data_IF_090784634587
#
_entry.id   IF_090784634587
#
_cell.length_a   1.000
_cell.length_b   1.000
_cell.length_c   1.000
_cell.angle_alpha   90.00
_cell.angle_beta   90.00
_cell.angle_gamma   90.00
#
_symmetry.space_group_name_H-M   'P 1'
#
loop_
_entity.id
_entity.type
_entity.pdbx_description
1 polymer ?
#
# COMPACT_ATOMS: atom_id res chain seq x y z
N UNK A 1 11.18 -24.38 22.88
CA UNK A 1 10.55 -25.81 21.81
C UNK A 1 11.38 -25.74 20.90
N UNK A 2 12.36 -26.57 20.61
CA UNK A 2 13.20 -26.73 19.38
C UNK A 2 12.50 -27.82 18.38
N UNK A 3 12.88 -27.38 17.11
CA UNK A 3 12.87 -28.32 16.16
C UNK A 3 13.60 -29.88 16.04
N UNK A 4 12.57 -30.66 15.81
CA UNK A 4 12.90 -31.92 15.80
C UNK A 4 13.40 -32.55 15.16
N UNK A 5 15.06 -33.88 15.37
CA UNK A 5 15.64 -34.17 13.89
C UNK A 5 14.85 -34.54 12.87
N UNK A 6 13.47 -35.23 12.72
CA UNK A 6 12.89 -35.60 11.99
C UNK A 6 12.56 -34.32 11.12
N UNK A 7 12.20 -33.16 11.77
CA UNK A 7 11.82 -32.12 10.85
C UNK A 7 13.16 -31.49 9.85
N UNK A 8 14.08 -31.94 10.50
CA UNK A 8 15.55 -31.00 9.98
C UNK A 8 15.58 -32.39 8.99
N UNK A 9 15.63 -33.39 9.32
CA UNK A 9 15.93 -34.62 7.82
C UNK A 9 14.79 -34.20 6.61
N UNK A 10 13.36 -34.07 7.15
CA UNK A 10 12.32 -33.73 6.05
C UNK A 10 12.79 -32.52 5.47
N UNK A 11 13.53 -31.32 6.06
CA UNK A 11 13.21 -30.23 5.06
C UNK A 11 14.72 -30.39 4.64
N UNK A 12 15.64 -31.40 4.65
CA UNK A 12 16.94 -31.14 3.65
C UNK A 12 16.23 -32.14 2.70
N UNK A 13 15.70 -33.28 3.15
CA UNK A 13 14.89 -34.03 1.75
C UNK A 13 14.51 -33.08 0.99
N UNK A 14 13.42 -32.39 1.13
CA UNK A 14 12.32 -31.41 0.23
C UNK A 14 11.63 -31.89 0.68
N UNK A 15 11.18 -32.94 2.07
CA UNK A 15 9.91 -33.65 1.81
C UNK A 15 8.42 -32.86 2.55
N UNK A 16 8.78 -32.34 3.40
CA UNK A 16 7.87 -30.87 4.30
C UNK A 16 7.26 -30.31 2.93
N UNK A 17 5.80 -30.22 3.49
CA UNK A 17 4.97 -29.65 2.70
C UNK A 17 5.62 -28.11 2.85
N UNK A 18 4.67 -27.03 2.23
CA UNK A 18 4.75 -25.51 2.36
C UNK A 18 4.50 -25.04 3.51
N UNK A 19 3.05 -25.57 3.92
CA UNK A 19 3.13 -25.02 5.26
C UNK A 19 4.08 -25.23 6.34
N UNK A 20 4.59 -26.44 6.24
CA UNK A 20 6.01 -27.00 7.59
C UNK A 20 6.67 -26.33 7.05
N UNK A 21 7.18 -25.92 6.35
CA UNK A 21 8.28 -25.22 5.98
C UNK A 21 8.27 -24.10 6.12
N UNK A 22 7.41 -23.12 6.19
CA UNK A 22 6.99 -21.73 6.94
C UNK A 22 7.18 -21.52 8.55
N UNK A 23 6.57 -22.51 8.94
CA UNK A 23 6.46 -22.55 10.54
C UNK A 23 7.91 -23.19 10.94
N UNK A 24 8.77 -23.65 10.37
CA UNK A 24 9.83 -24.89 10.48
C UNK A 24 10.69 -23.30 10.15
N UNK A 25 10.49 -22.27 9.28
CA UNK A 25 11.28 -21.31 8.65
C UNK A 25 11.24 -19.92 9.54
N UNK A 26 10.13 -19.79 10.29
CA UNK A 26 9.36 -18.95 11.53
C UNK A 26 10.02 -19.59 12.22
N UNK A 27 10.09 -20.13 13.16
CA UNK A 27 11.17 -20.55 14.02
C UNK A 27 12.70 -20.45 14.12
N UNK A 28 12.99 -20.74 12.83
CA UNK A 28 14.53 -20.23 12.76
C UNK A 28 15.13 -19.35 12.79
N UNK A 29 13.87 -18.11 12.43
CA UNK A 29 14.28 -16.64 12.67
C UNK A 29 14.18 -16.39 14.17
N UNK A 30 13.12 -17.09 14.68
CA UNK A 30 13.18 -16.85 16.64
C UNK A 30 14.10 -17.93 17.31
N UNK A 31 14.71 -18.67 16.79
CA UNK A 31 15.57 -19.56 17.55
C UNK A 31 17.15 -19.53 16.96
N UNK A 32 18.00 -18.69 17.72
CA UNK A 32 19.21 -18.91 16.82
C UNK A 32 20.55 -20.21 17.12
N UNK A 33 19.82 -21.19 17.87
CA UNK A 33 20.66 -22.52 18.51
C UNK A 33 19.65 -23.23 17.40
N UNK A 34 18.94 -23.53 16.88
CA UNK A 34 18.23 -24.21 15.43
C UNK A 34 18.58 -23.56 14.25
N UNK A 35 19.36 -22.24 14.43
CA UNK A 35 19.89 -22.09 13.17
C UNK A 35 21.36 -22.60 12.79
N UNK A 36 21.87 -22.17 14.12
CA UNK A 36 23.52 -22.02 14.32
C UNK A 36 23.50 -24.03 14.13
N UNK A 37 22.80 -25.05 14.37
CA UNK A 37 22.59 -26.06 14.02
C UNK A 37 22.51 -26.98 12.81
N UNK A 38 21.68 -26.01 12.47
CA UNK A 38 21.49 -26.19 10.81
C UNK A 38 22.51 -26.06 9.48
N UNK A 39 23.62 -24.89 10.10
CA UNK A 39 24.44 -24.39 9.48
C UNK A 39 25.81 -25.03 9.75
N UNK A 40 25.84 -25.89 11.21
CA UNK A 40 26.74 -26.94 11.26
C UNK A 40 26.95 -27.93 10.77
N UNK A 41 25.37 -28.23 10.78
CA UNK A 41 24.96 -29.66 9.56
C UNK A 41 25.17 -29.35 8.24
N UNK A 42 24.99 -28.31 7.80
CA UNK A 42 25.17 -28.12 6.43
C UNK A 42 26.92 -28.21 6.05
N UNK A 43 27.47 -27.58 6.59
CA UNK A 43 28.96 -27.34 6.67
C UNK A 43 29.79 -28.57 6.48
N UNK A 44 28.95 -29.80 7.33
CA UNK A 44 29.70 -31.21 7.73
C UNK A 44 29.31 -31.74 6.64
N UNK A 45 28.39 -31.61 5.00
CA UNK A 45 28.02 -32.19 4.37
C UNK A 45 29.03 -32.35 3.48
N UNK A 46 29.47 -33.30 2.74
CA UNK A 46 30.48 -33.60 1.72
C UNK A 46 30.00 -32.48 0.08
N UNK A 47 30.77 -30.93 0.30
CA UNK A 47 30.59 -30.49 -0.60
C UNK A 47 30.59 -30.87 -1.96
N UNK A 48 29.70 -31.23 -2.13
CA UNK A 48 29.85 -31.92 -4.38
C UNK A 48 30.10 -30.65 -4.82
N UNK A 49 31.42 -30.58 -5.50
CA UNK A 49 31.81 -29.61 -6.45
C UNK A 49 31.00 -29.12 -7.62
N UNK A 50 30.11 -27.85 -7.86
CA UNK A 50 29.41 -28.03 -8.86
C UNK A 50 29.97 -27.60 -9.82
N UNK A 51 29.75 -28.75 -11.08
CA UNK A 51 30.33 -28.33 -12.35
C UNK A 51 30.52 -26.93 -13.43
N UNK A 52 31.67 -26.86 -13.54
CA UNK A 52 31.71 -25.77 -14.11
C UNK A 52 31.07 -24.92 -15.02
N UNK A 53 30.60 -25.75 -15.81
CA UNK A 53 29.50 -24.55 -16.99
C UNK A 53 28.85 -24.43 -16.53
N UNK A 54 28.02 -24.69 -15.12
CA UNK A 54 27.09 -23.92 -13.99
C UNK A 54 27.31 -22.54 -14.05
N UNK A 55 28.09 -22.12 -13.72
CA UNK A 55 29.04 -21.06 -13.11
C UNK A 55 28.56 -19.75 -14.36
N UNK A 56 29.44 -20.31 -15.31
CA UNK A 56 28.99 -19.61 -16.80
C UNK A 56 27.51 -19.74 -17.08
N UNK A 57 26.65 -20.58 -16.81
CA UNK A 57 25.04 -20.36 -17.55
C UNK A 57 24.80 -19.48 -16.56
N UNK A 58 24.81 -19.69 -15.18
CA UNK A 58 24.33 -18.73 -13.91
C UNK A 58 24.49 -17.31 -14.27
N UNK A 59 25.71 -16.68 -14.51
CA UNK A 59 26.72 -15.91 -14.88
C UNK A 59 25.83 -14.90 -16.16
N UNK A 60 25.85 -15.99 -17.04
CA UNK A 60 25.43 -15.50 -18.21
C UNK A 60 23.53 -15.06 -17.96
N UNK A 61 23.15 -15.76 -17.24
CA UNK A 61 21.63 -15.65 -16.88
C UNK A 61 21.38 -14.29 -16.00
N UNK A 62 22.20 -14.16 -15.46
CA UNK A 62 22.18 -12.98 -14.16
C UNK A 62 22.69 -11.46 -14.62
N UNK A 63 23.62 -12.33 -15.69
CA UNK A 63 23.96 -10.56 -16.54
C UNK A 63 22.74 -10.20 -17.94
N UNK A 64 21.34 -11.24 -17.96
CA UNK A 64 20.78 -11.40 -19.05
C UNK A 64 19.69 -10.16 -19.01
N UNK A 65 19.32 -9.31 -19.89
CA UNK A 65 18.65 -7.89 -19.60
C UNK A 65 17.26 -8.35 -19.09
N UNK A 66 16.80 -9.64 -19.66
CA UNK A 66 15.40 -10.36 -18.23
C UNK A 66 15.50 -9.86 -16.84
N UNK A 67 16.43 -10.15 -16.21
CA UNK A 67 17.11 -10.29 -15.08
C UNK A 67 17.24 -8.72 -14.80
N UNK A 68 17.61 -7.92 -15.58
CA UNK A 68 18.12 -6.67 -15.36
C UNK A 68 16.81 -5.91 -15.75
N UNK A 69 16.36 -6.13 -16.35
CA UNK A 69 14.58 -4.98 -17.04
C UNK A 69 13.72 -5.55 -15.60
N UNK A 70 13.78 -6.95 -15.10
CA UNK A 70 12.86 -6.88 -14.01
C UNK A 70 13.20 -6.51 -12.55
N UNK A 71 14.64 -5.96 -12.36
CA UNK A 71 15.39 -5.13 -11.54
C UNK A 71 14.80 -3.57 -11.65
N UNK A 72 15.13 -2.90 -12.78
CA UNK A 72 14.91 -1.98 -13.31
C UNK A 72 13.53 -1.26 -13.04
N UNK A 73 12.70 -2.47 -13.23
CA UNK A 73 10.91 -2.00 -13.36
C UNK A 73 11.04 -2.09 -11.50
N UNK A 74 11.35 -2.96 -10.67
CA UNK A 74 10.88 -2.85 -9.36
C UNK A 74 11.44 -1.64 -9.18
N UNK A 75 12.33 -1.37 -9.69
CA UNK A 75 12.78 0.18 -8.82
C UNK A 75 12.36 1.46 -9.45
N UNK A 76 12.25 1.12 -10.69
CA UNK A 76 11.01 2.04 -11.08
C UNK A 76 9.92 2.80 -11.03
N UNK A 77 9.66 1.34 -10.15
CA UNK A 77 7.81 1.61 -9.52
C UNK A 77 7.40 3.08 -8.90
N UNK A 78 8.06 2.91 -8.08
CA UNK A 78 7.30 4.35 -7.26
C UNK A 78 8.10 6.01 -7.96
N UNK A 79 8.96 6.08 -8.41
CA UNK A 79 9.19 7.09 -9.09
C UNK A 79 8.33 7.64 -10.45
N UNK A 80 7.59 6.30 -10.84
CA UNK A 80 6.53 6.63 -12.12
C UNK A 80 5.01 6.61 -11.23
N UNK A 81 5.20 6.10 -10.33
CA UNK A 81 3.95 6.62 -9.14
C UNK A 81 3.76 8.28 -9.11
N UNK A 82 5.04 8.69 -8.41
CA UNK A 82 4.88 9.92 -8.61
C UNK A 82 4.88 11.25 -9.83
N UNK A 83 5.42 10.48 -10.44
CA UNK A 83 5.27 11.25 -12.21
C UNK A 83 4.29 11.34 -12.78
N UNK A 84 3.34 9.79 -11.96
CA UNK A 84 1.19 10.00 -12.56
C UNK A 84 0.64 10.93 -11.70
N UNK A 85 0.86 10.74 -10.46
CA UNK A 85 0.39 11.59 -9.50
C UNK A 85 0.58 12.77 -9.74
N UNK A 86 1.92 13.16 -10.71
CA UNK A 86 2.01 14.96 -10.94
C UNK A 86 1.44 15.00 -11.94
N UNK A 87 1.09 14.36 -12.93
CA UNK A 87 0.95 14.56 -14.43
C UNK A 87 -0.93 14.57 -14.14
N UNK A 88 -1.56 13.30 -13.39
CA UNK A 88 -2.73 13.46 -12.91
C UNK A 88 -3.41 14.62 -12.56
N UNK A 89 -2.56 15.96 -11.43
CA UNK A 89 -2.70 16.94 -11.15
C UNK A 89 -2.76 17.81 -11.85
N UNK A 90 -1.66 17.62 -12.95
CA UNK A 90 -1.13 19.11 -14.02
C UNK A 90 -2.46 18.68 -14.99
N UNK A 91 -2.84 17.62 -15.28
CA UNK A 91 -4.27 17.61 -16.14
C UNK A 91 -5.49 18.64 -15.97
N UNK A 92 -5.67 18.50 -14.16
CA UNK A 92 -7.26 18.60 -13.90
C UNK A 92 -6.83 20.07 -13.53
N UNK A 93 -5.38 20.68 -13.31
CA UNK A 93 -5.23 21.99 -13.33
C UNK A 93 -5.57 22.76 -14.96
N UNK A 94 -4.99 22.07 -16.09
CA UNK A 94 -5.19 22.86 -17.13
C UNK A 94 -6.35 22.94 -17.94
N UNK A 95 -6.99 21.32 -17.36
CA UNK A 95 -8.52 21.90 -17.90
C UNK A 95 -9.09 22.79 -16.77
N UNK A 96 -9.29 23.35 -15.70
CA UNK A 96 -10.22 24.20 -15.17
C UNK A 96 -9.65 25.33 -15.15
N UNK A 97 -8.29 25.39 -15.82
CA UNK A 97 -7.62 26.77 -16.14
C UNK A 97 -8.36 26.93 -17.78
N UNK A 98 -8.17 26.24 -18.33
CA UNK A 98 -9.40 25.70 -19.78
C UNK A 98 -11.01 26.64 -19.55
N UNK A 99 -11.40 26.36 -18.73
CA UNK A 99 -12.86 25.99 -18.23
C UNK A 99 -12.72 27.67 -17.73
N UNK A 100 -11.62 28.41 -17.39
CA UNK A 100 -11.98 29.50 -16.64
C UNK A 100 -11.53 30.27 -17.68
N UNK A 101 -10.73 30.21 -18.45
CA UNK A 101 -10.42 31.08 -20.03
C UNK A 101 -11.24 31.21 -20.64
N UNK A 102 -12.09 30.29 -21.08
CA UNK A 102 -13.56 30.24 -21.73
C UNK A 102 -14.60 30.87 -21.12
N UNK A 103 -14.78 30.61 -20.27
CA UNK A 103 -15.72 31.26 -19.47
C UNK A 103 -15.50 32.85 -18.76
N UNK A 104 -13.69 34.00 -18.92
CA UNK A 104 -13.81 34.77 -18.46
C UNK A 104 -13.18 35.38 -20.16
N UNK A 105 -13.19 34.59 -21.25
CA UNK A 105 -13.79 35.41 -22.61
C UNK A 105 -14.87 35.72 -23.07
N UNK A 106 -15.90 35.59 -22.29
CA UNK A 106 -17.24 35.42 -22.17
C UNK A 106 -17.53 37.28 -21.43
N UNK A 107 -18.03 38.37 -22.33
CA UNK A 107 -17.98 39.53 -22.15
C UNK A 107 -19.26 39.20 -21.18
N UNK A 108 -19.39 39.71 -19.68
CA UNK A 108 -20.07 39.59 -18.88
C UNK A 108 -21.13 41.29 -18.44
N UNK A 109 -20.32 42.06 -19.78
CA UNK A 109 -20.67 43.49 -19.57
C UNK A 109 -21.52 43.77 -20.82
N UNK A 110 -22.54 42.48 -20.84
CA UNK A 110 -23.45 43.11 -22.11
C UNK A 110 -25.03 42.30 -20.80
N UNK A 111 -24.84 41.94 -19.89
CA UNK A 111 -25.97 41.63 -18.79
C UNK A 111 -26.30 42.48 -17.64
N UNK A 112 -26.69 43.76 -18.61
CA UNK A 112 -27.92 44.65 -17.36
C UNK A 112 -28.72 43.89 -16.81
N UNK A 113 -29.00 43.52 -16.14
CA UNK A 113 -30.11 43.04 -15.53
C UNK A 113 -31.28 44.65 -15.55
N UNK A 114 -32.57 44.37 -16.19
CA UNK A 114 -33.49 45.32 -16.22
C UNK A 114 -34.27 44.90 -14.56
N UNK A 115 -34.44 45.83 -14.08
CA UNK A 115 -35.61 45.48 -12.64
C UNK A 115 -36.88 45.36 -13.11
N UNK A 116 -37.50 44.30 -12.94
CA UNK A 116 -38.86 44.35 -12.69
C UNK A 116 -39.20 43.25 -11.71
N UNK A 117 -39.79 44.06 -10.55
CA UNK A 117 -40.33 43.50 -9.42
C UNK A 117 -41.49 42.08 -9.83
N UNK A 118 -41.56 40.93 -8.77
CA UNK A 118 -42.82 41.46 -8.04
C UNK A 118 -42.78 40.12 -7.23
N UNK A 119 -43.29 40.46 -5.98
CA UNK A 119 -43.36 39.48 -4.45
C UNK A 119 -44.51 38.67 -4.71
N UNK A 120 -44.47 37.52 -4.56
CA UNK A 120 -45.95 36.85 -4.06
C UNK A 120 -44.90 35.26 -3.21
N UNK A 121 -45.10 35.77 -1.72
CA UNK A 121 -44.95 34.19 -1.10
C UNK A 121 -45.85 33.60 -1.53
N UNK A 122 -45.79 32.06 -1.36
CA UNK A 122 -45.98 30.45 -1.98
C UNK A 122 -44.97 29.67 -0.67
N UNK A 123 -46.02 28.64 0.10
CA UNK A 123 -45.24 28.29 0.55
C UNK A 123 -44.25 27.16 -0.26
N UNK A 124 -42.95 26.84 0.38
CA UNK A 124 -42.35 25.86 0.24
C UNK A 124 -42.41 24.62 0.54
N UNK A 125 -42.67 23.33 0.43
CA UNK A 125 -42.45 22.35 1.41
C UNK A 125 -41.08 21.44 1.66
N UNK A 126 -40.75 20.90 2.69
CA UNK A 126 -39.07 20.78 3.04
C UNK A 126 -38.77 19.75 2.05
N UNK A 127 -37.86 20.38 1.12
CA UNK A 127 -36.53 19.46 0.80
C UNK A 127 -35.80 19.11 1.73
N UNK A 128 -36.24 18.17 2.75
CA UNK A 128 -35.66 17.56 3.43
C UNK A 128 -34.84 15.91 3.04
N UNK A 129 -33.78 15.51 2.54
CA UNK A 129 -32.98 14.05 1.92
C UNK A 129 -31.66 14.72 1.91
N UNK A 130 -31.14 15.61 1.49
CA UNK A 130 -29.69 16.00 1.23
C UNK A 130 -28.91 16.23 2.79
N UNK A 131 -29.50 17.47 3.56
CA UNK A 131 -28.57 17.85 4.24
C UNK A 131 -28.78 16.52 5.78
N UNK A 132 -29.62 16.17 5.82
CA UNK A 132 -29.21 14.99 6.61
C UNK A 132 -28.14 13.89 6.94
N UNK A 133 -27.88 13.09 5.24
CA UNK A 133 -26.85 12.38 5.12
C UNK A 133 -25.51 12.92 5.63
N UNK A 134 -25.35 14.14 4.97
CA UNK A 134 -23.93 14.57 5.64
C UNK A 134 -23.99 15.00 6.99
N UNK A 135 -24.72 15.50 7.30
CA UNK A 135 -25.07 15.31 8.89
C UNK A 135 -24.60 14.06 9.90
N UNK A 136 -25.55 13.19 9.39
CA UNK A 136 -25.21 11.99 9.81
C UNK A 136 -23.50 11.07 9.77
N UNK A 137 -23.33 11.27 8.10
CA UNK A 137 -22.04 10.78 8.18
C UNK A 137 -21.09 11.54 9.38
N UNK A 138 -21.10 13.03 9.19
CA UNK A 138 -20.51 14.06 10.23
C UNK A 138 -20.53 13.20 11.75
N UNK A 139 -21.46 13.20 12.12
CA UNK A 139 -21.87 12.63 13.34
C UNK A 139 -21.18 11.19 13.89
N UNK A 140 -21.10 10.38 12.36
CA UNK A 140 -20.60 8.93 12.59
C UNK A 140 -18.83 9.25 12.93
N UNK A 141 -18.20 10.07 12.08
CA UNK A 141 -16.82 10.47 12.05
C UNK A 141 -16.52 10.68 13.32
N UNK A 142 -17.18 12.21 13.63
CA UNK A 142 -16.96 12.52 14.75
C UNK A 142 -17.00 11.70 16.11
N UNK A 143 -17.91 11.04 16.00
CA UNK A 143 -18.01 9.45 16.86
C UNK A 143 -17.08 8.40 17.13
N UNK A 144 -16.66 8.22 16.05
CA UNK A 144 -15.12 7.30 15.69
C UNK A 144 -14.29 7.41 16.03
N UNK A 145 -13.72 8.67 15.70
CA UNK A 145 -12.69 9.40 16.25
C UNK A 145 -12.44 9.92 17.76
N UNK A 146 -13.71 10.08 18.28
CA UNK A 146 -13.88 10.36 19.71
C UNK A 146 -13.51 8.85 20.89
N UNK A 147 -14.02 8.08 20.35
CA UNK A 147 -13.97 6.77 20.90
C UNK A 147 -12.56 5.84 20.77
N UNK A 148 -12.34 6.34 19.18
CA UNK A 148 -10.29 5.76 19.15
C UNK A 148 -9.65 6.42 19.53
N UNK A 149 -9.81 8.28 20.31
CA UNK A 149 -9.33 8.51 20.97
C UNK A 149 -8.87 8.54 22.26
N UNK A 150 -9.95 8.50 22.67
CA UNK A 150 -9.98 7.74 24.59
C UNK A 150 -9.24 6.78 24.47
N UNK A 151 -9.71 5.68 23.90
CA UNK A 151 -8.82 4.16 23.77
C UNK A 151 -7.58 4.17 23.85
N UNK A 152 -7.10 5.08 22.75
CA UNK A 152 -5.61 4.99 22.98
C UNK A 152 -4.83 5.85 23.86
N UNK A 153 -5.33 7.38 24.36
CA UNK A 153 -5.35 8.34 25.44
C UNK A 153 -5.51 6.79 26.70
N UNK A 154 -6.72 6.10 26.89
CA UNK A 154 -6.18 5.40 28.12
C UNK A 154 -5.50 4.23 28.30
N UNK A 155 -4.65 3.67 27.05
CA UNK A 155 -3.62 2.82 26.88
C UNK A 155 -2.49 3.35 27.22
N UNK A 156 -2.11 4.93 26.54
CA UNK A 156 -1.28 5.81 27.14
C UNK A 156 -1.07 6.21 28.66
N UNK A 157 -2.59 6.29 29.24
CA UNK A 157 -2.13 6.72 30.72
C UNK A 157 -1.89 5.48 31.48
N UNK A 158 -2.08 4.35 31.18
CA UNK A 158 -1.89 2.50 31.39
C UNK A 158 -0.60 2.44 31.41
N UNK A 159 0.22 2.60 30.10
CA UNK A 159 1.53 2.79 30.28
C UNK A 159 2.35 3.41 31.20
N UNK A 160 2.27 4.59 31.24
CA UNK A 160 2.45 5.87 32.25
C UNK A 160 2.28 5.62 33.58
N UNK A 161 1.53 5.07 34.60
CA UNK A 161 0.97 4.91 35.75
C UNK A 161 1.76 3.97 36.24
#
# INVERSE_FOLDING_TARGET
>A
MHITEQEKENFQNGSMTTDETIMLLEHLSNCDFCLNELISNEEQRPTVSAPAYLQEQILRKAASPEIQAQKAVKHTSYRMQMFYCGLRAATGVIVALFLLFTLGSVDFASLNPPQNIHTEAREVPPSGRRGSILSDFSRKIHKGLSDGTTQVTDYLNDIFN
#
